data_IF_687079232780
#
_entry.id   IF_687079232780
#
_cell.length_a   1.000
_cell.length_b   1.000
_cell.length_c   1.000
_cell.angle_alpha   90.00
_cell.angle_beta   90.00
_cell.angle_gamma   90.00
#
_symmetry.space_group_name_H-M   'P 1'
#
loop_
_entity.id
_entity.type
_entity.pdbx_description
1 polymer ?
#
# COMPACT_ATOMS: atom_id res chain seq x y z
N UNK A 1 15.95 -2.54 25.87
CA UNK A 1 15.07 -4.32 26.20
C UNK A 1 14.23 -3.93 24.48
N UNK A 2 15.10 -5.02 23.61
CA UNK A 2 14.40 -5.12 22.30
C UNK A 2 13.17 -6.06 22.73
N UNK A 3 12.45 -5.77 22.07
CA UNK A 3 10.81 -6.30 22.29
C UNK A 3 11.25 -7.09 21.05
N UNK A 4 10.96 -8.68 21.54
CA UNK A 4 11.21 -10.04 20.30
C UNK A 4 10.22 -9.55 19.65
N UNK A 5 10.10 -9.63 18.26
CA UNK A 5 9.15 -9.65 17.32
C UNK A 5 8.25 -11.02 17.44
N UNK A 6 7.32 -10.54 17.43
CA UNK A 6 5.97 -11.41 17.60
C UNK A 6 5.27 -12.16 16.07
N UNK A 7 5.73 -12.97 15.61
CA UNK A 7 4.90 -13.86 14.43
C UNK A 7 3.95 -14.17 14.43
N UNK A 8 2.75 -13.85 13.84
CA UNK A 8 1.35 -14.74 14.02
C UNK A 8 1.32 -15.61 12.78
N UNK A 9 1.10 -16.68 13.22
CA UNK A 9 1.86 -18.17 12.45
C UNK A 9 0.19 -18.53 11.92
N UNK A 10 0.15 -18.73 10.62
CA UNK A 10 -1.78 -18.71 10.20
C UNK A 10 -1.15 -20.38 9.76
N UNK A 11 -2.22 -21.56 10.00
CA UNK A 11 -1.88 -22.76 9.74
C UNK A 11 -2.94 -22.88 8.18
N UNK A 12 -1.42 -23.72 7.25
CA UNK A 12 -2.32 -23.72 5.83
C UNK A 12 -1.89 -25.45 5.49
N UNK A 13 -2.41 -25.55 4.39
CA UNK A 13 -2.86 -26.95 3.71
C UNK A 13 -1.78 -27.55 2.85
N UNK A 14 -0.56 -28.52 3.48
CA UNK A 14 0.49 -28.17 2.92
C UNK A 14 1.00 -29.64 3.16
N UNK A 15 1.59 -30.49 2.34
CA UNK A 15 2.27 -31.79 2.65
C UNK A 15 3.91 -31.45 3.40
N UNK A 16 4.59 -30.30 3.69
CA UNK A 16 5.58 -30.32 4.30
C UNK A 16 5.90 -29.65 5.37
N UNK A 17 4.26 -28.60 5.45
CA UNK A 17 4.53 -27.76 6.48
C UNK A 17 3.17 -27.42 7.18
N UNK A 18 3.27 -26.93 8.30
CA UNK A 18 1.75 -26.74 8.74
C UNK A 18 1.14 -25.43 9.23
N UNK A 19 1.95 -24.71 9.06
CA UNK A 19 1.96 -23.15 9.31
C UNK A 19 3.07 -21.97 8.74
N UNK A 20 2.31 -21.03 8.45
CA UNK A 20 3.37 -20.14 7.64
C UNK A 20 2.73 -18.64 8.28
N UNK A 21 3.61 -17.87 8.72
CA UNK A 21 3.41 -16.22 8.89
C UNK A 21 4.85 -15.64 8.36
N UNK A 22 4.36 -14.16 9.23
CA UNK A 22 4.95 -12.91 8.34
C UNK A 22 5.56 -11.70 9.49
N UNK A 23 6.65 -11.10 9.13
CA UNK A 23 6.93 -10.13 9.95
C UNK A 23 7.35 -9.20 9.24
N UNK A 24 6.31 -8.20 8.12
CA UNK A 24 6.24 -7.10 7.19
C UNK A 24 7.45 -6.15 7.65
N UNK A 25 7.76 -5.51 9.64
CA UNK A 25 8.61 -4.93 9.59
C UNK A 25 10.17 -5.56 9.49
N UNK A 26 10.46 -6.50 9.10
CA UNK A 26 11.88 -7.22 8.81
C UNK A 26 11.63 -7.97 8.09
N UNK A 27 11.02 -7.96 6.95
CA UNK A 27 10.55 -8.73 5.92
C UNK A 27 11.01 -10.48 6.20
N UNK A 28 10.65 -10.79 6.80
CA UNK A 28 10.62 -12.54 7.26
C UNK A 28 9.53 -12.97 7.11
N UNK A 29 9.80 -14.04 6.48
CA UNK A 29 8.37 -15.01 6.31
C UNK A 29 9.15 -16.49 6.93
N UNK A 30 8.35 -16.80 8.00
CA UNK A 30 8.09 -18.03 9.02
C UNK A 30 7.44 -18.84 8.11
N UNK A 31 8.17 -20.07 8.15
CA UNK A 31 7.81 -21.72 7.56
C UNK A 31 7.93 -22.63 9.47
N UNK A 32 6.75 -22.99 9.52
CA UNK A 32 6.60 -24.01 10.97
C UNK A 32 6.37 -25.18 10.02
N UNK A 33 7.50 -26.61 9.72
CA UNK A 33 7.51 -27.46 9.08
C UNK A 33 6.49 -28.92 10.15
N UNK A 34 5.98 -29.72 9.41
CA UNK A 34 5.05 -30.69 10.47
C UNK A 34 5.80 -31.41 11.42
N UNK A 35 5.38 -31.81 12.59
CA UNK A 35 6.30 -32.10 13.58
C UNK A 35 7.13 -33.92 12.71
N UNK A 36 8.34 -33.86 13.26
CA UNK A 36 9.09 -35.18 13.01
C UNK A 36 8.59 -36.08 14.00
N UNK A 37 8.33 -36.78 13.20
CA UNK A 37 7.92 -38.36 13.44
C UNK A 37 8.41 -38.91 14.99
N UNK A 38 9.85 -38.63 15.24
CA UNK A 38 10.92 -38.93 16.19
C UNK A 38 10.33 -38.49 17.39
N UNK A 39 10.62 -37.07 17.51
CA UNK A 39 11.04 -36.26 18.67
C UNK A 39 9.64 -35.83 18.78
N UNK A 40 8.29 -35.37 17.77
CA UNK A 40 7.34 -34.76 17.84
C UNK A 40 7.32 -32.84 17.87
N UNK A 41 8.58 -32.76 17.55
CA UNK A 41 9.09 -31.12 17.53
C UNK A 41 9.08 -30.90 16.32
N UNK A 42 8.42 -29.50 15.57
CA UNK A 42 8.22 -28.94 14.93
C UNK A 42 9.24 -27.95 14.29
N UNK A 43 9.85 -27.90 12.92
CA UNK A 43 11.13 -27.07 12.46
C UNK A 43 10.44 -25.75 12.17
N UNK A 44 11.43 -24.39 12.47
CA UNK A 44 10.91 -23.28 12.42
C UNK A 44 11.81 -22.80 11.40
N UNK A 45 11.55 -21.94 10.37
CA UNK A 45 12.41 -21.68 9.08
C UNK A 45 12.32 -19.64 9.19
N UNK A 46 13.33 -19.16 9.27
CA UNK A 46 12.77 -17.56 8.97
C UNK A 46 13.56 -17.52 7.51
N UNK A 47 12.71 -16.67 6.51
CA UNK A 47 13.15 -16.66 5.10
C UNK A 47 13.15 -15.08 4.84
N UNK A 48 14.71 -14.06 4.43
CA UNK A 48 14.90 -12.96 4.54
C UNK A 48 14.36 -12.31 3.13
N UNK A 49 13.83 -11.21 3.04
CA UNK A 49 13.23 -10.78 1.86
C UNK A 49 12.51 -10.84 1.23
N UNK A 50 11.38 -11.55 2.33
CA UNK A 50 10.09 -11.89 1.70
C UNK A 50 9.25 -10.56 2.06
N UNK A 51 8.36 -9.42 1.06
CA UNK A 51 7.35 -8.72 0.90
C UNK A 51 5.95 -9.60 1.59
N UNK A 52 5.31 -8.50 2.34
CA UNK A 52 3.89 -8.53 2.48
C UNK A 52 2.91 -8.91 1.71
N UNK A 53 3.30 -8.49 0.38
CA UNK A 53 2.49 -8.51 -1.41
C UNK A 53 3.00 -9.89 -1.62
N UNK A 54 4.21 -10.85 -1.35
CA UNK A 54 4.32 -12.37 -1.98
C UNK A 54 3.80 -13.14 -0.75
N UNK A 55 3.59 -12.71 1.04
CA UNK A 55 2.98 -13.18 1.86
C UNK A 55 1.33 -13.81 1.84
N UNK A 56 1.00 -12.69 0.81
CA UNK A 56 -0.33 -12.05 0.58
C UNK A 56 -0.73 -13.35 -0.30
N UNK A 57 -0.05 -13.27 -1.36
CA UNK A 57 0.04 -14.21 -2.24
C UNK A 57 0.22 -16.13 -2.14
N UNK A 58 1.08 -15.77 -1.28
CA UNK A 58 1.21 -17.44 -0.57
C UNK A 58 0.56 -18.06 0.43
N UNK A 59 0.13 -17.13 1.02
CA UNK A 59 -1.19 -17.61 2.04
C UNK A 59 -2.61 -17.80 1.31
N UNK A 60 -2.44 -16.78 0.33
CA UNK A 60 -3.90 -17.10 -0.87
C UNK A 60 -3.52 -18.18 -2.34
N UNK A 61 -2.84 -19.10 -1.65
CA UNK A 61 -2.39 -19.58 -2.70
C UNK A 61 -3.13 -21.21 -3.21
N UNK A 62 -3.53 -21.63 -4.03
CA UNK A 62 -4.27 -22.63 -4.45
C UNK A 62 -3.64 -23.98 -4.00
N UNK A 63 -2.10 -23.84 -3.81
CA UNK A 63 -1.42 -25.03 -3.13
C UNK A 63 0.04 -24.13 -2.73
N UNK A 64 -0.07 -24.33 -1.37
CA UNK A 64 0.93 -23.61 -0.59
C UNK A 64 2.47 -24.83 -0.59
N UNK A 65 2.14 -25.52 -0.97
CA UNK A 65 3.65 -26.87 -1.70
C UNK A 65 3.70 -26.48 -3.19
N UNK A 66 3.03 -26.21 -3.57
CA UNK A 66 3.63 -25.99 -4.78
C UNK A 66 4.06 -23.94 -5.22
N UNK A 67 3.44 -23.39 -4.29
CA UNK A 67 4.15 -22.48 -4.18
C UNK A 67 5.45 -22.16 -3.75
N UNK A 68 5.35 -22.68 -2.40
CA UNK A 68 6.45 -23.15 -2.02
C UNK A 68 7.97 -23.62 -2.50
N UNK A 69 7.42 -24.71 -2.93
CA UNK A 69 8.44 -25.77 -3.91
C UNK A 69 9.64 -24.19 -5.57
N UNK A 70 8.01 -23.63 -5.88
CA UNK A 70 8.51 -23.35 -7.10
C UNK A 70 8.51 -21.64 -6.95
N UNK A 71 8.62 -20.90 -5.99
CA UNK A 71 8.79 -19.60 -5.99
C UNK A 71 9.59 -19.12 -4.90
N UNK A 72 9.35 -20.08 -3.74
CA UNK A 72 10.85 -19.94 -2.57
C UNK A 72 11.98 -21.05 -2.24
N UNK A 73 11.67 -22.06 -2.77
CA UNK A 73 12.71 -22.82 -2.59
C UNK A 73 13.87 -23.47 -3.56
N UNK A 74 12.73 -23.23 -5.00
CA UNK A 74 13.99 -22.89 -6.70
C UNK A 74 14.28 -21.34 -6.54
N UNK A 75 14.13 -20.42 -5.69
CA UNK A 75 14.78 -18.80 -5.45
C UNK A 75 15.30 -18.68 -3.96
N UNK A 76 16.25 -20.14 -3.84
CA UNK A 76 16.88 -19.58 -2.51
C UNK A 76 17.87 -18.70 -2.52
N UNK A 77 18.33 -18.32 -3.17
CA UNK A 77 19.96 -17.04 -3.70
C UNK A 77 18.97 -15.53 -3.29
N UNK A 78 17.33 -15.75 -3.44
CA UNK A 78 16.15 -14.40 -3.02
C UNK A 78 16.19 -14.51 -1.43
N UNK A 79 15.62 -15.57 -1.32
CA UNK A 79 15.31 -15.84 -0.15
C UNK A 79 16.42 -16.87 0.87
N UNK A 80 17.29 -15.70 1.45
CA UNK A 80 18.13 -16.52 2.52
C UNK A 80 17.80 -17.10 3.36
N UNK A 81 17.82 -18.45 4.21
CA UNK A 81 16.88 -18.51 5.13
C UNK A 81 17.71 -19.11 6.03
N UNK A 82 17.49 -19.05 7.21
CA UNK A 82 17.92 -19.75 8.87
C UNK A 82 16.63 -20.90 9.70
N UNK A 83 17.52 -21.70 10.24
CA UNK A 83 16.85 -22.67 11.05
C UNK A 83 16.40 -21.44 11.98
N UNK A 84 15.79 -21.50 12.90
CA UNK A 84 14.99 -20.55 14.27
C UNK A 84 15.02 -21.69 15.35
N UNK A 85 15.57 -21.22 16.99
CA UNK A 85 15.99 -21.53 18.12
C UNK A 85 14.27 -21.17 18.43
N UNK A 86 13.38 -22.37 18.96
CA UNK A 86 11.96 -22.02 18.84
C UNK A 86 11.73 -20.82 20.32
N UNK A 87 12.95 -20.74 21.04
CA UNK A 87 12.80 -20.38 22.50
C UNK A 87 13.54 -18.66 21.94
N UNK A 88 13.71 -18.09 20.94
CA UNK A 88 14.65 -17.00 20.27
C UNK A 88 13.28 -16.31 19.91
N UNK A 89 12.16 -16.86 19.66
CA UNK A 89 10.92 -15.57 18.67
C UNK A 89 9.70 -16.28 19.65
N UNK A 90 8.81 -15.09 19.45
CA UNK A 90 8.19 -15.54 20.07
C UNK A 90 6.72 -15.74 18.61
N UNK A 91 6.71 -16.65 18.32
CA UNK A 91 5.46 -17.48 17.58
C UNK A 91 4.09 -17.88 18.18
N UNK A 92 2.66 -16.95 17.65
CA UNK A 92 2.34 -17.62 18.53
C UNK A 92 1.81 -18.71 18.30
N UNK A 93 0.77 -19.42 19.18
CA UNK A 93 0.41 -20.54 18.81
C UNK A 93 -0.44 -20.91 17.10
N UNK A 94 0.07 -21.66 16.69
CA UNK A 94 -1.06 -22.32 15.14
C UNK A 94 -2.29 -22.00 15.63
N UNK A 95 -3.04 -20.82 14.98
CA UNK A 95 -4.49 -20.40 14.64
C UNK A 95 -4.91 -21.60 14.12
N UNK A 96 -6.12 -22.45 14.41
CA UNK A 96 -6.67 -23.63 13.60
C UNK A 96 -7.25 -23.16 12.47
N UNK A 97 -6.95 -23.94 11.00
CA UNK A 97 -6.83 -23.10 10.19
C UNK A 97 -8.40 -23.36 10.01
N UNK A 98 -8.85 -22.09 9.44
CA UNK A 98 -10.34 -21.41 9.27
C UNK A 98 -10.58 -21.77 7.58
N UNK A 99 -11.61 -22.53 7.81
CA UNK A 99 -12.69 -23.09 6.55
C UNK A 99 -13.14 -21.75 5.87
N UNK A 100 -12.44 -21.46 4.61
CA UNK A 100 -12.72 -20.24 3.87
C UNK A 100 -14.40 -20.29 3.93
N UNK A 101 -15.17 -20.10 4.57
CA UNK A 101 -16.86 -20.17 4.72
C UNK A 101 -16.97 -19.10 6.08
N UNK A 102 -16.18 -18.40 6.83
CA UNK A 102 -16.32 -17.47 7.40
C UNK A 102 -15.15 -16.30 7.40
N UNK A 103 -14.21 -16.11 6.42
CA UNK A 103 -13.25 -15.41 5.65
C UNK A 103 -14.34 -14.19 5.05
N UNK A 104 -15.22 -14.43 4.96
CA UNK A 104 -16.19 -13.64 4.07
C UNK A 104 -16.18 -11.61 5.32
N UNK A 105 -15.26 -11.75 5.83
CA UNK A 105 -14.94 -10.58 6.75
C UNK A 105 -13.37 -10.05 6.14
N UNK A 106 -12.41 -10.31 5.30
CA UNK A 106 -11.34 -10.06 5.19
C UNK A 106 -11.72 -10.50 3.61
N UNK A 107 -12.09 -9.09 3.17
CA UNK A 107 -11.97 -9.07 1.20
C UNK A 107 -10.10 -9.08 0.99
N UNK A 108 -9.92 -9.45 -0.10
CA UNK A 108 -8.44 -8.81 -0.77
C UNK A 108 -8.34 -7.38 -0.21
N UNK A 109 -7.13 -7.32 0.72
CA UNK A 109 -6.98 -5.88 1.33
C UNK A 109 -6.72 -4.98 0.33
N UNK A 110 -8.23 -4.52 -0.38
CA UNK A 110 -7.66 -3.39 -1.09
C UNK A 110 -6.84 -2.49 -0.58
N UNK A 111 -5.77 -1.67 -1.10
CA UNK A 111 -4.68 -1.03 -1.05
C UNK A 111 -5.33 0.22 -0.20
N UNK A 112 -5.35 0.28 1.45
CA UNK A 112 -5.93 1.43 1.52
C UNK A 112 -5.55 3.15 1.32
N UNK A 113 -6.22 4.25 1.53
CA UNK A 113 -5.09 4.92 1.65
C UNK A 113 -4.21 5.63 3.13
N UNK A 114 -4.87 5.03 4.06
CA UNK A 114 -3.80 5.16 4.92
C UNK A 114 -2.23 4.04 5.09
N UNK A 115 -2.56 3.01 4.20
CA UNK A 115 -1.25 1.89 4.25
C UNK A 115 -0.66 2.80 3.10
N UNK A 116 -1.02 3.30 2.24
CA UNK A 116 0.09 3.71 0.97
C UNK A 116 0.38 5.07 1.68
N UNK A 117 -0.30 5.48 2.43
CA UNK A 117 0.21 7.10 3.13
C UNK A 117 1.22 6.79 4.04
N UNK A 118 1.38 5.52 4.67
CA UNK A 118 2.16 4.73 5.68
C UNK A 118 3.38 4.88 4.50
N UNK A 119 3.24 3.94 3.63
CA UNK A 119 4.48 3.05 2.55
C UNK A 119 5.16 4.69 2.09
N UNK A 120 4.84 5.66 1.46
CA UNK A 120 4.92 7.13 1.06
C UNK A 120 5.70 8.02 1.73
N UNK A 121 5.58 7.62 3.39
CA UNK A 121 6.10 8.28 4.18
C UNK A 121 7.66 8.38 4.10
N UNK A 122 8.27 9.35 4.09
CA UNK A 122 9.56 9.35 4.45
C UNK A 122 10.68 8.99 3.19
N UNK A 123 9.58 9.29 1.88
CA UNK A 123 10.63 9.37 0.45
C UNK A 123 10.93 10.67 0.32
N UNK A 124 12.00 10.51 -0.51
CA UNK A 124 13.08 11.42 -0.69
C UNK A 124 12.27 11.99 -2.18
N UNK A 125 12.67 13.54 -1.99
CA UNK A 125 12.00 14.43 -3.55
C UNK A 125 12.29 13.80 -4.93
N UNK A 126 12.16 13.66 -6.05
CA UNK A 126 12.14 12.75 -6.89
C UNK A 126 12.11 11.44 -6.97
N UNK A 127 11.90 10.73 -5.50
CA UNK A 127 11.62 9.62 -5.73
C UNK A 127 10.12 8.85 -4.98
N UNK A 128 9.32 10.64 -4.79
CA UNK A 128 7.85 10.22 -4.10
C UNK A 128 7.07 9.04 -4.51
N UNK A 129 7.11 8.45 -5.29
CA UNK A 129 6.00 6.96 -5.77
C UNK A 129 7.19 6.12 -6.95
N UNK A 130 6.57 4.74 -6.46
CA UNK A 130 7.51 3.61 -7.93
C UNK A 130 5.99 3.32 -8.50
N UNK A 131 6.33 3.11 -9.84
CA UNK A 131 5.19 3.22 -10.92
C UNK A 131 4.74 1.51 -10.76
N UNK A 132 4.92 0.57 -9.95
CA UNK A 132 4.04 -0.31 -9.36
C UNK A 132 3.38 0.28 -8.28
N UNK A 133 3.65 0.48 -6.92
CA UNK A 133 2.49 1.75 -6.12
C UNK A 133 1.96 2.50 -6.89
N UNK A 134 1.64 3.27 -8.01
CA UNK A 134 0.81 3.83 -8.39
C UNK A 134 -0.08 2.96 -9.34
N UNK A 135 0.19 1.63 -10.47
CA UNK A 135 -1.15 0.62 -10.78
C UNK A 135 -1.66 0.81 -9.52
N UNK A 136 -0.95 -0.02 -8.11
CA UNK A 136 -1.73 -0.74 -6.91
C UNK A 136 -2.28 0.99 -6.50
N UNK A 137 -2.60 1.64 -6.48
CA UNK A 137 -3.00 2.83 -6.28
C UNK A 137 -4.13 2.83 -7.08
N UNK A 138 -4.11 3.16 -8.89
CA UNK A 138 -5.06 3.22 -9.69
C UNK A 138 -6.09 2.13 -9.45
N UNK A 139 -5.65 0.55 -9.38
CA UNK A 139 -6.62 -0.36 -8.95
C UNK A 139 -7.85 -0.42 -7.40
N UNK A 140 -6.66 0.11 -7.13
CA UNK A 140 -7.48 0.57 -5.65
C UNK A 140 -8.13 1.84 -5.67
N UNK A 141 -8.13 2.92 -6.33
CA UNK A 141 -8.95 3.90 -6.71
C UNK A 141 -8.66 4.92 -5.51
N UNK A 142 -7.12 4.76 -5.62
CA UNK A 142 -6.95 5.84 -4.70
C UNK A 142 -6.35 6.94 -5.49
N UNK A 143 -6.22 8.43 -5.14
CA UNK A 143 -5.67 9.62 -5.61
C UNK A 143 -4.26 9.83 -4.67
N UNK A 144 -2.98 9.97 -5.38
CA UNK A 144 -1.87 10.29 -4.36
C UNK A 144 -1.53 11.82 -4.30
N UNK A 145 -1.38 13.09 -4.12
CA UNK A 145 -1.17 14.13 -4.31
C UNK A 145 -0.09 14.78 -3.80
N UNK A 146 0.63 15.17 -3.87
CA UNK A 146 2.11 15.63 -3.83
C UNK A 146 2.52 16.70 -4.09
N UNK A 147 3.29 17.95 -4.25
CA UNK A 147 4.71 18.71 -4.45
C UNK A 147 5.32 18.28 -5.22
N UNK A 148 5.49 18.13 -6.70
CA UNK A 148 6.82 17.39 -7.21
C UNK A 148 7.80 18.47 -7.95
N UNK A 149 7.76 20.04 -7.73
CA UNK A 149 8.35 21.18 -7.52
C UNK A 149 8.14 22.42 -7.36
N UNK A 150 9.06 23.49 -7.28
CA UNK A 150 8.65 25.38 -6.41
C UNK A 150 7.07 25.48 -7.39
N UNK A 151 6.93 25.04 -8.45
CA UNK A 151 5.33 25.45 -8.90
C UNK A 151 4.67 24.10 -9.66
N UNK A 152 4.68 22.95 -9.10
CA UNK A 152 3.99 21.47 -9.55
C UNK A 152 3.37 20.98 -8.05
N UNK A 153 2.23 20.90 -8.26
CA UNK A 153 1.32 19.37 -7.96
C UNK A 153 1.01 18.54 -8.48
N UNK A 154 1.43 17.07 -8.24
CA UNK A 154 1.23 15.90 -9.19
C UNK A 154 -0.30 15.26 -8.55
N UNK A 155 -0.56 14.88 -9.59
CA UNK A 155 -1.59 13.59 -8.89
C UNK A 155 -1.02 12.57 -9.59
N UNK A 156 -1.15 11.56 -8.59
CA UNK A 156 -0.61 9.60 -9.24
C UNK A 156 -1.63 8.67 -8.81
N UNK A 157 -1.94 7.48 -8.95
CA UNK A 157 -2.82 6.60 -9.19
C UNK A 157 -4.01 6.13 -9.37
N UNK A 158 -5.10 6.77 -9.27
CA UNK A 158 -6.10 6.64 -9.91
C UNK A 158 -6.69 8.05 -10.97
N UNK A 159 -5.84 8.67 -10.88
CA UNK A 159 -5.41 10.11 -12.07
C UNK A 159 -4.19 9.96 -11.86
N UNK A 160 -4.12 9.74 -12.95
CA UNK A 160 -2.17 10.30 -13.75
C UNK A 160 -2.34 12.04 -14.31
N UNK A 161 -2.01 13.08 -13.81
CA UNK A 161 -1.65 14.01 -14.33
C UNK A 161 -0.74 15.43 -13.26
N UNK A 162 -0.59 16.47 -13.67
CA UNK A 162 0.12 17.43 -12.74
C UNK A 162 -0.97 18.93 -12.92
N UNK A 163 -0.70 19.70 -12.30
CA UNK A 163 -1.28 21.05 -11.89
C UNK A 163 0.08 21.95 -11.98
N UNK A 164 -0.10 23.46 -12.82
CA UNK A 164 0.84 23.99 -12.03
C UNK A 164 -0.07 24.89 -10.48
N UNK A 165 0.83 25.15 -9.31
CA UNK A 165 0.58 25.61 -8.28
C UNK A 165 1.13 26.50 -7.67
N UNK A 166 1.08 27.51 -6.66
CA UNK A 166 -0.37 27.21 -6.14
C UNK A 166 -1.44 27.29 -6.39
N UNK A 167 -2.50 26.67 -6.29
CA UNK A 167 -4.03 26.70 -6.96
C UNK A 167 -5.13 25.43 -6.73
N UNK A 168 -6.03 25.91 -6.70
CA UNK A 168 -7.27 24.93 -6.15
C UNK A 168 -7.59 24.06 -7.10
N UNK A 169 -7.15 22.73 -7.32
CA UNK A 169 -7.70 21.38 -7.99
C UNK A 169 -9.40 21.03 -7.81
N UNK A 170 -9.73 20.55 -8.83
CA UNK A 170 -11.45 20.13 -8.44
C UNK A 170 -11.22 18.92 -9.20
N UNK A 171 -11.53 17.79 -7.92
CA UNK A 171 -11.81 16.05 -8.34
C UNK A 171 -13.08 15.71 -8.28
N UNK A 172 -13.12 14.34 -8.87
CA UNK A 172 -14.05 14.02 -9.24
C UNK A 172 -14.43 12.97 -9.20
N UNK A 173 -14.73 11.39 -8.89
CA UNK A 173 -15.48 10.05 -9.30
C UNK A 173 -14.26 9.82 -10.96
N UNK A 174 -14.51 10.75 -11.67
CA UNK A 174 -13.59 10.95 -13.07
C UNK A 174 -12.23 11.38 -13.34
N UNK A 175 -12.22 11.68 -11.99
CA UNK A 175 -10.98 12.72 -11.94
C UNK A 175 -10.19 13.96 -11.95
N UNK A 176 -9.08 14.30 -12.27
CA UNK A 176 -9.23 15.93 -12.45
C UNK A 176 -9.84 16.65 -13.36
N UNK A 177 -10.82 17.72 -12.56
CA UNK A 177 -11.18 18.26 -14.05
C UNK A 177 -10.91 19.42 -14.40
N UNK A 178 -10.43 19.69 -15.75
CA UNK A 178 -9.79 20.42 -16.23
C UNK A 178 -10.61 22.40 -16.05
N UNK A 179 -9.37 22.96 -16.35
CA UNK A 179 -9.82 24.33 -16.13
C UNK A 179 -10.86 24.77 -17.14
N UNK A 180 -11.81 25.72 -17.24
CA UNK A 180 -12.84 26.39 -17.75
C UNK A 180 -11.85 26.84 -19.02
N UNK A 181 -11.04 27.46 -18.33
CA UNK A 181 -10.27 28.51 -19.36
C UNK A 181 -9.26 27.77 -20.68
N UNK A 182 -9.09 26.32 -20.38
CA UNK A 182 -8.09 25.90 -20.63
C UNK A 182 -8.88 24.72 -22.18
N UNK A 183 -10.27 25.12 -21.83
CA UNK A 183 -11.43 24.64 -22.79
C UNK A 183 -11.63 25.31 -23.98
N UNK A 184 -10.62 24.53 -25.25
CA UNK A 184 -10.79 25.56 -26.60
C UNK A 184 -11.95 24.50 -27.22
N UNK A 185 -13.04 25.59 -28.10
CA UNK A 185 -14.02 25.05 -28.88
C UNK A 185 -14.37 23.64 -28.80
N UNK A 186 -14.52 22.78 -27.51
CA UNK A 186 -14.98 21.31 -27.89
C UNK A 186 -16.19 21.32 -26.99
N UNK A 187 -17.30 20.96 -28.18
CA UNK A 187 -18.22 21.11 -26.96
C UNK A 187 -18.98 19.88 -26.45
N UNK A 188 -18.10 18.96 -26.85
CA UNK A 188 -18.12 17.55 -25.59
C UNK A 188 -17.63 17.57 -24.33
N UNK A 189 -16.20 18.47 -24.52
CA UNK A 189 -15.37 18.50 -23.53
C UNK A 189 -16.24 19.93 -22.60
N UNK A 190 -16.83 20.53 -23.26
CA UNK A 190 -17.90 21.71 -22.51
C UNK A 190 -18.97 20.98 -21.64
N UNK A 191 -19.87 19.81 -22.56
CA UNK A 191 -20.99 19.29 -21.65
C UNK A 191 -19.89 18.10 -20.42
N UNK A 192 -19.38 17.68 -20.89
CA UNK A 192 -18.44 16.88 -19.52
C UNK A 192 -18.51 17.52 -18.60
N UNK A 193 -17.59 19.07 -18.50
CA UNK A 193 -17.56 19.96 -18.12
C UNK A 193 -18.42 20.18 -17.11
N UNK A 194 -19.65 20.59 -17.88
CA UNK A 194 -21.21 21.37 -16.66
C UNK A 194 -21.52 20.14 -16.22
N UNK A 195 -21.52 19.22 -16.48
CA UNK A 195 -22.28 18.01 -15.77
C UNK A 195 -21.01 17.64 -14.63
N UNK A 196 -19.84 17.61 -14.80
CA UNK A 196 -18.95 17.25 -13.34
C UNK A 196 -18.72 18.37 -12.73
N UNK A 197 -18.82 19.34 -12.92
CA UNK A 197 -18.54 20.95 -11.96
C UNK A 197 -19.70 21.01 -10.85
N UNK A 198 -20.95 20.50 -10.74
CA UNK A 198 -21.67 20.64 -9.68
C UNK A 198 -21.00 19.36 -8.56
N UNK A 199 -20.63 18.13 -9.03
CA UNK A 199 -20.20 17.02 -7.87
C UNK A 199 -18.46 17.17 -7.96
N UNK A 200 -18.16 18.46 -8.22
CA UNK A 200 -16.46 18.39 -7.84
C UNK A 200 -16.36 18.68 -6.25
N UNK A 201 -15.07 18.31 -5.86
CA UNK A 201 -14.05 18.59 -4.77
C UNK A 201 -13.02 19.41 -4.81
N UNK A 202 -13.18 20.43 -3.72
CA UNK A 202 -11.50 20.99 -3.97
C UNK A 202 -10.46 20.51 -3.45
N UNK A 203 -9.26 20.65 -3.72
CA UNK A 203 -7.68 20.40 -3.07
C UNK A 203 -6.98 21.39 -2.84
N UNK A 204 -6.80 22.43 -2.62
CA UNK A 204 -6.29 23.38 -2.02
C UNK A 204 -4.59 23.47 -2.02
N UNK A 205 -3.88 23.84 -2.92
CA UNK A 205 -2.46 23.69 -2.90
C UNK A 205 -1.66 24.76 -2.31
N UNK A 206 -0.68 24.74 -0.97
CA UNK A 206 -0.61 25.81 -0.18
C UNK A 206 0.83 25.61 0.18
N UNK A 207 1.64 26.90 -0.16
CA UNK A 207 2.79 27.01 -0.77
C UNK A 207 3.15 27.75 0.55
N UNK A 208 4.31 27.62 1.72
CA UNK A 208 4.62 27.38 2.90
C UNK A 208 3.90 28.30 3.66
N UNK A 209 2.87 27.01 3.90
CA UNK A 209 1.47 27.43 4.68
C UNK A 209 1.57 26.53 6.37
N UNK A 210 2.60 25.48 6.25
CA UNK A 210 3.14 24.89 7.72
C UNK A 210 4.62 25.31 7.94
N UNK A 211 4.77 25.29 9.09
CA UNK A 211 6.25 26.01 9.41
C UNK A 211 7.37 24.21 8.47
N UNK A 212 8.08 24.38 8.20
CA UNK A 212 9.15 23.35 7.75
C UNK A 212 8.62 22.67 6.24
N UNK A 213 7.47 22.65 5.68
CA UNK A 213 7.45 22.41 4.71
C UNK A 213 6.70 23.61 3.35
N UNK A 214 7.30 23.31 2.34
CA UNK A 214 7.19 23.61 1.12
C UNK A 214 5.64 23.66 0.77
N UNK A 215 4.80 22.39 0.72
CA UNK A 215 3.89 22.46 0.24
C UNK A 215 3.18 21.41 1.13
N UNK A 216 1.95 21.68 1.54
CA UNK A 216 0.73 21.27 2.21
C UNK A 216 -0.78 21.31 1.24
N UNK A 217 -1.32 20.80 2.10
CA UNK A 217 -3.07 20.62 0.92
C UNK A 217 -3.81 20.76 1.84
N UNK A 218 -5.02 21.30 1.63
CA UNK A 218 -6.38 21.42 2.17
C UNK A 218 -7.65 20.88 1.66
N UNK A 219 -8.36 20.34 1.96
CA UNK A 219 -9.34 19.79 1.68
C UNK A 219 -10.64 19.30 2.77
N UNK A 220 -11.88 19.49 2.71
CA UNK A 220 -12.92 18.81 2.87
C UNK A 220 -13.19 17.41 3.19
N UNK A 221 -11.94 17.05 2.56
CA UNK A 221 -12.41 15.10 2.21
C UNK A 221 -11.81 14.42 3.17
N UNK A 222 -12.46 13.18 3.16
CA UNK A 222 -11.28 12.46 4.28
C UNK A 222 -10.16 11.94 3.67
N UNK A 223 -9.08 12.12 3.79
CA UNK A 223 -7.50 12.02 3.48
C UNK A 223 -6.73 10.94 4.67
N UNK A 224 -5.41 10.93 4.36
CA UNK A 224 -4.41 10.61 5.14
C UNK A 224 -3.10 11.12 4.61
N UNK A 225 -2.28 12.09 5.33
CA UNK A 225 -1.17 12.68 5.05
C UNK A 225 0.02 11.99 5.31
N UNK A 226 0.88 12.09 4.27
CA UNK A 226 2.15 11.49 4.20
C UNK A 226 3.30 12.45 3.81
N UNK A 227 4.66 12.30 4.06
CA UNK A 227 5.95 13.13 4.03
C UNK A 227 7.00 12.90 3.21
N UNK A 228 7.29 13.77 2.11
CA UNK A 228 8.20 13.59 1.61
C UNK A 228 9.11 14.24 2.17
N UNK A 229 10.59 14.24 2.35
CA UNK A 229 12.35 14.35 2.75
C UNK A 229 12.80 14.98 1.08
N UNK A 230 13.49 16.33 1.59
CA UNK A 230 14.69 16.44 0.69
C UNK A 230 15.37 16.83 1.42
N UNK A 231 16.91 16.05 1.30
CA UNK A 231 18.22 15.66 2.29
C UNK A 231 18.03 15.65 3.68
N UNK A 232 16.61 14.69 4.24
CA UNK A 232 16.43 14.54 5.38
C UNK A 232 15.47 15.30 6.30
N UNK A 233 14.79 16.62 5.34
CA UNK A 233 14.29 17.56 6.05
C UNK A 233 12.61 17.05 5.43
N UNK A 234 11.52 17.60 6.25
CA UNK A 234 10.58 17.89 5.51
C UNK A 234 10.26 18.89 4.53
N UNK A 235 9.79 18.24 3.50
CA UNK A 235 9.57 19.23 2.01
C UNK A 235 8.51 19.44 1.67
N UNK A 236 7.43 17.89 1.53
CA UNK A 236 6.01 18.39 1.38
C UNK A 236 5.32 17.35 2.23
N UNK A 237 4.34 17.70 2.79
CA UNK A 237 3.03 16.79 3.03
C UNK A 237 1.93 16.75 2.19
N UNK A 238 2.11 15.25 1.62
CA UNK A 238 1.29 14.85 0.90
C UNK A 238 -0.24 14.08 1.04
N UNK A 239 -1.52 14.50 0.54
CA UNK A 239 -2.27 13.45 0.83
C UNK A 239 -2.81 12.29 -0.12
N UNK A 240 -3.10 10.97 0.71
CA UNK A 240 -4.28 10.12 -0.57
C UNK A 240 -5.65 10.39 -0.01
N UNK A 241 -6.21 10.33 -1.25
CA UNK A 241 -7.95 10.62 -0.81
C UNK A 241 -8.47 9.06 -1.59
N UNK A 242 -9.25 8.13 -1.18
CA UNK A 242 -10.04 7.15 -2.27
C UNK A 242 -11.13 7.93 -2.54
N UNK A 243 -11.08 7.64 -4.00
CA UNK A 243 -12.58 8.12 -4.60
C UNK A 243 -13.66 7.64 -4.52
N UNK A 244 -13.85 6.57 -3.62
CA UNK A 244 -15.14 6.70 -2.53
C UNK A 244 -15.55 7.72 -1.72
N UNK A 245 -15.18 8.47 -1.25
CA UNK A 245 -14.83 9.39 -0.64
C UNK A 245 -15.55 10.69 -0.95
N UNK A 246 -15.65 10.86 -2.46
CA UNK A 246 -15.93 11.79 -2.97
C UNK A 246 -17.32 12.21 -3.31
N UNK A 247 -17.91 10.93 -3.02
CA UNK A 247 -19.29 11.22 -3.41
C UNK A 247 -19.41 11.80 -4.51
N UNK A 248 -20.15 10.15 -4.98
CA UNK A 248 -20.70 10.13 -6.57
C UNK A 248 -21.36 8.91 -6.69
N UNK A 249 -22.55 8.50 -7.13
CA UNK A 249 -23.45 7.25 -7.32
C UNK A 249 -22.10 6.34 -8.30
N UNK A 250 -22.05 5.12 -7.61
CA UNK A 250 -21.41 4.23 -8.37
C UNK A 250 -22.74 3.59 -9.43
#
# INVERSE_FOLDING_TARGET
MSATPQIVMHQVESSQFAAIGHAPELGLLAIQFHPKKSTGQSDIYHYQNFSADLFAEFLGAESHGSFFIQRIKKCADQFPYSKVDQAAFNHTAPQPAVKPASLAEAAPVKLSKELLAGLLTGREYGKEMLKEEEMQAKAAGLIVIFGASDDLMEFRGFVEDERGAPTVALIDAKGLLPFREDIEHDDEVLKDYFARAPQVRAVDALWSDEDGYTWTYRTDMPHTTFEIVEDGEPYCRGIVIDVADLGGAA
#
